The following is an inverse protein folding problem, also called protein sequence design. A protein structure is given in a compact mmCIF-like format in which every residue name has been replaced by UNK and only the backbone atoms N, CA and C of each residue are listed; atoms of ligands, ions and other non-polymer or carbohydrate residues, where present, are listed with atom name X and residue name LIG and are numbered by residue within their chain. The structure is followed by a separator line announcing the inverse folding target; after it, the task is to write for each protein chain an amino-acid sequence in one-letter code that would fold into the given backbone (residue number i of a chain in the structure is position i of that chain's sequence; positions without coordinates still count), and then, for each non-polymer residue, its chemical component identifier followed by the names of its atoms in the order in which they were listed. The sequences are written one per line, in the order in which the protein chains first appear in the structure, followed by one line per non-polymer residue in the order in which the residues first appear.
data_IF_959321655640
#
_entry.id   IF_959321655640
#
_cell.length_a   1.000
_cell.length_b   1.000
_cell.length_c   1.000
_cell.angle_alpha   90.00
_cell.angle_beta   90.00
_cell.angle_gamma   90.00
#
_symmetry.space_group_name_H-M   'P 1'
#
loop_
_entity.id
_entity.type
_entity.pdbx_description
1 polymer ?
#
# COMPACT_ATOMS: atom_id res chain seq x y z
N UNK A 1 -54.39 -35.98 28.11
CA UNK A 1 -53.01 -36.05 27.65
C UNK A 1 -52.59 -35.95 26.08
N UNK A 2 -53.43 -35.61 25.22
CA UNK A 2 -53.31 -35.63 23.76
C UNK A 2 -53.19 -33.93 23.34
N UNK A 3 -53.23 -33.22 24.04
CA UNK A 3 -53.51 -31.69 24.61
C UNK A 3 -51.83 -30.97 24.87
N UNK A 4 -51.59 -31.53 25.27
CA UNK A 4 -50.18 -30.59 26.08
C UNK A 4 -48.64 -31.55 24.90
N UNK A 5 -49.28 -32.45 24.60
CA UNK A 5 -48.07 -32.86 23.74
C UNK A 5 -48.25 -31.97 22.53
N UNK A 6 -49.27 -31.71 21.96
CA UNK A 6 -49.44 -30.97 20.57
C UNK A 6 -48.89 -29.03 20.77
N UNK A 7 -49.14 -28.69 22.20
CA UNK A 7 -48.86 -27.45 22.78
C UNK A 7 -47.08 -27.48 22.46
N UNK A 8 -46.70 -28.49 22.94
CA UNK A 8 -44.57 -28.85 23.69
C UNK A 8 -44.31 -28.81 22.08
N UNK A 9 -44.60 -29.34 21.10
CA UNK A 9 -44.47 -29.47 19.57
C UNK A 9 -44.21 -28.10 19.04
N UNK A 10 -45.60 -27.40 19.33
CA UNK A 10 -46.18 -25.92 18.61
C UNK A 10 -44.53 -25.07 19.27
N UNK A 11 -44.29 -25.05 20.47
CA UNK A 11 -42.97 -24.50 21.38
C UNK A 11 -42.00 -24.49 21.11
N UNK A 12 -41.53 -25.82 20.90
CA UNK A 12 -40.46 -26.05 20.10
C UNK A 12 -40.12 -25.72 18.59
N UNK A 13 -41.02 -25.80 17.91
CA UNK A 13 -40.87 -25.05 16.46
C UNK A 13 -40.73 -24.03 16.42
N UNK A 14 -41.25 -22.89 17.44
CA UNK A 14 -40.31 -21.19 17.52
C UNK A 14 -39.10 -21.23 17.93
N UNK A 15 -38.66 -22.16 18.74
CA UNK A 15 -37.09 -22.23 18.94
C UNK A 15 -36.07 -22.41 18.07
N UNK A 16 -37.08 -22.88 16.96
CA UNK A 16 -35.83 -23.78 15.86
C UNK A 16 -35.24 -22.87 14.70
N UNK A 17 -34.77 -21.59 14.86
CA UNK A 17 -34.63 -21.12 13.74
C UNK A 17 -34.01 -19.81 13.87
N UNK A 18 -33.85 -18.98 15.33
CA UNK A 18 -32.94 -17.46 14.65
C UNK A 18 -31.25 -18.15 14.18
N UNK A 19 -30.76 -18.49 13.13
CA UNK A 19 -29.57 -18.73 12.63
C UNK A 19 -29.62 -16.64 12.89
N UNK A 20 -28.06 -16.48 13.50
CA UNK A 20 -27.97 -15.06 13.58
C UNK A 20 -27.62 -14.44 12.12
N UNK A 21 -28.04 -13.82 12.06
CA UNK A 21 -28.32 -12.31 10.47
C UNK A 21 -27.33 -11.89 11.14
N UNK A 22 -26.14 -12.19 10.54
CA UNK A 22 -24.85 -11.17 10.81
C UNK A 22 -25.23 -10.37 9.77
N UNK A 23 -25.24 -8.92 10.42
CA UNK A 23 -25.62 -8.08 9.00
C UNK A 23 -24.35 -7.43 8.44
N UNK A 24 -24.27 -7.95 6.99
CA UNK A 24 -22.83 -6.95 6.86
C UNK A 24 -22.86 -5.85 6.77
N UNK A 25 -21.47 -5.53 7.63
CA UNK A 25 -21.08 -4.27 7.46
C UNK A 25 -21.10 -3.47 6.95
N UNK A 26 -21.68 -1.74 6.70
CA UNK A 26 -21.45 -1.17 5.14
C UNK A 26 -20.41 -0.43 5.66
N UNK A 27 -19.57 -0.81 4.44
CA UNK A 27 -18.16 -0.16 4.06
C UNK A 27 -18.47 0.80 3.24
N UNK A 28 -19.89 0.99 2.77
CA UNK A 28 -19.74 2.62 1.96
C UNK A 28 -19.22 4.35 2.51
N UNK A 29 -18.85 4.82 1.81
CA UNK A 29 -17.87 6.52 1.62
C UNK A 29 -16.44 6.48 1.58
N UNK A 30 -16.32 7.35 2.11
CA UNK A 30 -14.99 8.21 1.97
C UNK A 30 -14.15 7.57 3.53
N UNK A 31 -13.45 7.09 3.27
CA UNK A 31 -12.31 6.88 4.23
C UNK A 31 -10.91 7.94 3.94
N UNK A 32 -10.69 8.50 4.91
CA UNK A 32 -9.79 9.38 5.00
C UNK A 32 -8.31 8.62 5.90
N UNK A 33 -6.99 8.72 5.01
CA UNK A 33 -6.24 8.63 5.95
C UNK A 33 -5.99 9.02 7.10
N UNK A 34 -5.07 8.42 7.99
CA UNK A 34 -4.64 9.31 8.91
C UNK A 34 -3.24 9.25 9.11
N UNK A 35 -2.76 10.14 8.48
CA UNK A 35 -1.47 10.99 7.92
C UNK A 35 0.18 10.11 8.63
N UNK A 36 -1.01 10.55 10.34
CA UNK A 36 0.15 10.51 11.22
C UNK A 36 0.86 9.30 12.15
N UNK A 37 -0.08 7.95 11.26
CA UNK A 37 0.45 6.61 11.51
C UNK A 37 1.46 6.56 10.06
N UNK A 38 2.40 5.86 10.77
CA UNK A 38 4.03 5.42 9.66
C UNK A 38 3.97 6.71 8.58
N UNK A 39 4.19 7.63 9.32
CA UNK A 39 4.03 9.12 8.41
C UNK A 39 5.09 9.11 7.19
N UNK A 40 6.69 8.53 8.18
CA UNK A 40 7.88 8.40 6.89
C UNK A 40 7.68 7.45 5.86
N UNK A 41 6.58 6.87 6.25
CA UNK A 41 6.47 5.49 5.04
C UNK A 41 5.42 5.51 4.39
N UNK A 42 4.44 6.47 4.61
CA UNK A 42 3.24 6.90 3.91
C UNK A 42 3.73 8.23 3.25
N UNK A 43 4.38 9.14 3.80
CA UNK A 43 4.50 10.06 3.05
C UNK A 43 5.13 10.25 1.87
N UNK A 44 6.66 10.41 2.02
CA UNK A 44 8.30 10.73 1.12
C UNK A 44 8.04 9.41 0.59
N UNK A 45 7.68 8.16 1.25
CA UNK A 45 8.04 6.89 1.77
C UNK A 45 9.35 6.37 2.25
N UNK A 46 9.66 5.38 2.07
CA UNK A 46 11.20 5.02 3.26
C UNK A 46 12.31 5.36 2.44
N UNK A 47 13.54 5.63 2.90
CA UNK A 47 14.54 5.82 2.03
C UNK A 47 15.19 4.81 1.35
N UNK A 48 16.10 4.69 -0.24
CA UNK A 48 16.63 3.65 -0.46
C UNK A 48 17.91 2.94 0.15
N UNK A 49 17.80 1.92 0.42
CA UNK A 49 18.02 1.25 1.25
C UNK A 49 17.82 0.26 2.28
N UNK A 50 16.72 1.47 2.69
CA UNK A 50 15.83 1.17 4.34
C UNK A 50 15.06 -0.26 4.00
N UNK A 51 15.70 -1.28 4.03
CA UNK A 51 14.41 -2.56 4.23
C UNK A 51 14.46 -3.32 5.48
N UNK A 52 14.74 -2.45 6.63
CA UNK A 52 14.75 -3.04 7.99
C UNK A 52 13.12 -3.26 8.21
N UNK A 53 13.19 -4.59 8.77
CA UNK A 53 11.55 -5.12 8.67
C UNK A 53 10.61 -5.41 7.33
N UNK A 54 11.53 -5.12 6.61
CA UNK A 54 11.26 -5.72 4.99
C UNK A 54 11.41 -7.61 4.62
N UNK A 55 10.58 -8.60 4.93
CA UNK A 55 10.74 -9.77 4.69
C UNK A 55 11.29 -10.03 3.11
N UNK A 56 12.47 -9.22 2.67
CA UNK A 56 12.93 -9.87 1.31
C UNK A 56 14.18 -10.31 0.69
N UNK A 57 14.09 -11.27 -0.13
CA UNK A 57 15.16 -11.69 -0.38
C UNK A 57 16.32 -11.10 -0.84
N UNK A 58 17.42 -11.53 -1.08
CA UNK A 58 18.81 -11.15 -2.14
C UNK A 58 18.25 -11.01 -3.54
N UNK A 59 17.69 -11.26 -4.29
CA UNK A 59 16.88 -10.88 -5.57
C UNK A 59 16.24 -9.28 -5.39
N UNK A 60 15.44 -9.75 -4.38
CA UNK A 60 14.46 -8.51 -4.28
C UNK A 60 15.23 -7.25 -3.56
N UNK A 61 16.08 -7.36 -2.79
CA UNK A 61 17.13 -6.39 -2.26
C UNK A 61 18.55 -5.86 -3.50
N UNK A 62 18.82 -6.70 -4.09
CA UNK A 62 19.46 -6.28 -5.79
C UNK A 62 18.63 -5.49 -6.58
N UNK A 63 17.52 -5.57 -6.79
CA UNK A 63 16.46 -4.73 -7.55
C UNK A 63 16.27 -3.25 -7.05
N UNK A 64 16.16 -3.09 -5.61
CA UNK A 64 15.41 -2.05 -4.79
C UNK A 64 17.08 -1.38 -4.76
N UNK A 65 18.47 -1.80 -4.68
CA UNK A 65 19.75 -1.11 -4.76
C UNK A 65 19.88 -0.87 -5.89
N UNK A 66 19.36 -0.96 -7.34
CA UNK A 66 19.50 -0.94 -8.65
C UNK A 66 18.38 0.43 -9.03
N UNK A 67 17.42 0.60 -8.06
CA UNK A 67 16.43 1.73 -8.58
C UNK A 67 17.52 3.23 -8.40
N UNK A 68 16.85 3.92 -9.43
CA UNK A 68 17.01 4.89 -9.71
C UNK A 68 15.79 6.16 -9.83
N UNK A 69 14.97 6.73 -9.43
CA UNK A 69 13.91 7.47 -8.91
C UNK A 69 13.89 7.71 -10.60
N UNK A 70 14.94 8.78 -11.11
CA UNK A 70 14.57 9.37 -12.05
C UNK A 70 14.65 8.45 -13.55
N UNK A 71 14.38 7.21 -12.98
CA UNK A 71 13.63 5.82 -14.06
C UNK A 71 12.06 6.53 -14.22
N UNK A 72 11.42 6.99 -13.52
CA UNK A 72 9.98 7.56 -13.39
C UNK A 72 9.32 8.65 -14.41
N UNK A 73 10.81 9.57 -14.45
CA UNK A 73 10.52 10.65 -15.93
C UNK A 73 10.85 9.83 -16.62
N UNK A 74 10.44 8.65 -17.41
CA UNK A 74 10.61 8.01 -18.90
C UNK A 74 9.19 8.07 -19.09
N UNK A 75 8.87 8.42 -20.41
CA UNK A 75 7.36 8.20 -20.93
C UNK A 75 6.87 7.38 -20.64
N UNK A 76 7.33 5.76 -20.64
CA UNK A 76 6.89 4.70 -20.55
C UNK A 76 6.97 4.29 -18.84
N UNK A 77 6.98 5.01 -18.33
CA UNK A 77 7.11 4.55 -16.34
C UNK A 77 6.32 5.63 -15.83
N UNK A 78 5.73 6.93 -16.97
CA UNK A 78 4.88 8.08 -16.12
C UNK A 78 3.46 7.23 -16.35
N UNK A 79 2.58 7.94 -15.61
CA UNK A 79 1.77 7.90 -14.61
C UNK A 79 1.09 5.78 -14.85
N UNK A 80 2.31 5.16 -14.48
CA UNK A 80 1.97 3.65 -13.89
C UNK A 80 1.33 3.80 -13.02
N UNK A 81 -0.02 3.09 -12.50
CA UNK A 81 -0.46 2.78 -11.55
C UNK A 81 0.65 2.33 -10.65
N UNK A 82 0.27 2.35 -9.40
CA UNK A 82 0.60 1.70 -8.32
C UNK A 82 -0.40 0.10 -7.90
N UNK A 83 -0.01 -0.71 -7.80
CA UNK A 83 -0.65 -2.18 -7.38
C UNK A 83 -1.41 -2.15 -5.97
N UNK A 84 -2.93 -2.82 -5.77
CA UNK A 84 -3.68 -2.66 -4.71
C UNK A 84 -2.99 -2.62 -3.63
N UNK A 85 -1.80 -3.36 -3.13
CA UNK A 85 -1.36 -3.34 -2.16
C UNK A 85 -0.90 -1.50 -1.38
N UNK A 86 -0.89 -0.53 -2.35
CA UNK A 86 -0.39 0.82 -2.07
C UNK A 86 -1.94 1.27 -1.26
N UNK A 87 -3.37 0.75 -1.51
CA UNK A 87 -4.26 0.91 -0.35
C UNK A 87 -4.08 0.85 1.23
N UNK A 88 -3.13 0.04 1.32
CA UNK A 88 -2.76 0.03 2.71
C UNK A 88 -1.74 1.14 3.08
N UNK A 89 -0.72 1.00 2.10
CA UNK A 89 0.78 1.91 1.73
C UNK A 89 0.30 3.26 1.64
N UNK A 90 -0.51 3.70 0.59
CA UNK A 90 -0.05 5.04 0.30
C UNK A 90 -0.97 6.17 1.17
N UNK A 91 -0.33 7.55 0.55
CA UNK A 91 -0.94 8.67 1.78
C UNK A 91 -2.56 9.04 1.84
N UNK A 92 -2.82 8.26 0.74
CA UNK A 92 -4.17 9.08 -0.01
C UNK A 92 -5.09 8.12 0.65
N UNK A 93 -6.40 9.15 1.01
CA UNK A 93 -7.74 8.65 1.20
C UNK A 93 -8.66 7.81 -0.01
N UNK A 94 -9.57 7.16 0.26
CA UNK A 94 -10.02 6.21 -0.75
C UNK A 94 -11.55 6.27 -0.82
N UNK A 95 -12.29 6.01 -1.61
CA UNK A 95 -13.71 5.76 -1.48
C UNK A 95 -14.35 4.15 -1.60
N UNK A 96 -15.05 4.12 -1.15
CA UNK A 96 -16.15 2.25 -1.53
C UNK A 96 -17.37 2.66 -1.62
N UNK A 97 -18.08 2.18 -2.96
CA UNK A 97 -19.23 2.16 -3.35
C UNK A 97 -19.64 0.48 -3.63
N UNK A 98 -20.77 0.07 -2.90
CA UNK A 98 -21.19 -0.88 -2.97
C UNK A 98 -21.91 -1.27 -4.34
N UNK A 99 -21.67 -2.35 -5.56
CA UNK A 99 -22.18 -2.41 -6.07
C UNK A 99 -23.92 -3.73 -6.02
N UNK A 100 -25.30 -3.25 -5.79
CA UNK A 100 -26.02 -3.52 -5.30
C UNK A 100 -26.98 -4.11 -6.48
N UNK A 101 -27.29 -5.81 -6.29
CA UNK A 101 -27.94 -6.47 -7.17
C UNK A 101 -29.52 -5.50 -7.15
N UNK A 102 -29.67 -5.58 -8.39
CA UNK A 102 -31.20 -4.77 -8.19
C UNK A 102 -33.08 -5.69 -7.80
N UNK A 103 -32.06 -7.09 -7.87
CA UNK A 103 -33.60 -7.53 -7.54
C UNK A 103 -33.59 -8.59 -6.30
N UNK A 104 -32.49 -8.91 -5.70
CA UNK A 104 -31.59 -9.51 -4.42
C UNK A 104 -31.50 -8.22 -3.18
N UNK A 105 -31.31 -6.77 -3.93
CA UNK A 105 -30.56 -5.61 -2.90
C UNK A 105 -29.44 -6.46 -2.38
N UNK A 106 -28.82 -7.33 -2.30
CA UNK A 106 -27.07 -8.04 -2.07
C UNK A 106 -26.32 -7.39 -2.85
N UNK A 107 -25.28 -6.71 -2.00
CA UNK A 107 -24.17 -6.23 -2.58
C UNK A 107 -23.47 -7.29 -3.19
N UNK A 108 -23.07 -7.26 -4.59
CA UNK A 108 -22.04 -8.39 -5.48
C UNK A 108 -20.98 -7.79 -5.53
N UNK A 109 -20.46 -6.60 -5.28
CA UNK A 109 -18.88 -5.99 -5.46
C UNK A 109 -19.45 -4.93 -4.38
N UNK A 110 -17.97 -4.91 -3.93
CA UNK A 110 -17.00 -3.32 -3.69
C UNK A 110 -16.38 -2.47 -4.53
N UNK A 111 -16.66 -1.47 -4.82
CA UNK A 111 -15.87 -0.48 -5.99
C UNK A 111 -14.97 0.16 -4.85
N UNK A 112 -13.58 0.47 -5.02
CA UNK A 112 -12.91 0.76 -3.75
C UNK A 112 -11.98 2.22 -5.24
N UNK A 113 -11.95 3.74 -5.05
CA UNK A 113 -11.36 4.36 -5.48
C UNK A 113 -10.66 5.32 -5.17
N UNK A 114 -9.61 5.77 -5.75
CA UNK A 114 -8.79 6.76 -4.71
C UNK A 114 -8.14 8.15 -5.59
N UNK A 115 -7.45 8.63 -4.94
CA UNK A 115 -6.63 9.47 -5.82
C UNK A 115 -5.59 8.73 -6.92
N UNK A 116 -5.28 9.65 -7.75
CA UNK A 116 -3.72 9.40 -9.01
C UNK A 116 -3.44 8.10 -9.14
N UNK A 117 -2.79 7.35 -7.69
CA UNK A 117 -1.86 6.44 -8.06
C UNK A 117 -2.86 5.18 -7.62
N UNK A 118 -3.92 5.12 -7.96
CA UNK A 118 -4.75 3.96 -6.98
C UNK A 118 -5.38 3.37 -8.68
N UNK A 119 -5.11 1.97 -8.66
CA UNK A 119 -5.79 1.09 -9.78
C UNK A 119 -7.33 1.43 -9.35
N UNK A 120 -8.24 1.31 -10.41
CA UNK A 120 -9.74 0.54 -9.67
C UNK A 120 -9.46 -0.49 -8.84
N UNK A 121 -10.49 -0.86 -8.32
CA UNK A 121 -10.09 -1.94 -7.15
C UNK A 121 -11.70 -1.97 -7.20
N UNK A 122 -12.05 -3.99 -7.65
CA UNK A 122 -13.11 -3.78 -7.57
C UNK A 122 -13.06 -5.45 -6.85
N UNK A 123 -13.77 -5.81 -5.31
CA UNK A 123 -13.43 -7.06 -4.52
C UNK A 123 -15.13 -7.18 -4.75
N UNK A 124 -15.21 -8.62 -5.82
CA UNK A 124 -16.14 -9.42 -5.49
C UNK A 124 -17.06 -10.10 -4.78
N UNK A 125 -18.41 -10.14 -4.12
CA UNK A 125 -18.86 -10.84 -3.16
C UNK A 125 -19.83 -11.49 -3.75
N UNK A 126 -19.64 -12.02 -5.09
CA UNK A 126 -20.79 -13.64 -5.39
C UNK A 126 -20.14 -14.65 -5.34
N UNK A 127 -18.35 -14.84 -4.85
CA UNK A 127 -18.35 -15.95 -4.60
C UNK A 127 -17.71 -16.83 -5.79
N UNK A 128 -17.86 -15.91 -7.13
CA UNK A 128 -17.12 -16.29 -8.39
C UNK A 128 -15.81 -16.51 -8.10
N UNK A 129 -15.22 -17.45 -8.61
CA UNK A 129 -13.48 -18.01 -8.68
C UNK A 129 -12.65 -17.30 -9.63
N UNK A 130 -11.43 -17.46 -8.81
CA UNK A 130 -10.65 -16.52 -9.60
C UNK A 130 -9.86 -17.19 -10.84
N UNK A 131 -9.74 -16.60 -12.04
CA UNK A 131 -9.15 -16.83 -13.10
C UNK A 131 -8.11 -18.05 -12.61
N UNK A 132 -7.62 -18.30 -14.24
CA UNK A 132 -6.63 -19.49 -14.43
C UNK A 132 -5.17 -18.82 -14.15
N UNK A 133 -4.53 -19.66 -13.78
CA UNK A 133 -3.02 -18.99 -14.21
C UNK A 133 -2.05 -18.11 -15.06
N UNK A 134 -3.45 -18.20 -16.37
CA UNK A 134 -2.74 -17.41 -17.77
C UNK A 134 -3.43 -16.43 -17.95
N UNK A 135 -4.38 -15.83 -16.84
CA UNK A 135 -5.17 -14.70 -17.28
C UNK A 135 -4.14 -13.50 -17.03
N UNK A 136 -5.02 -12.50 -17.63
CA UNK A 136 -4.10 -11.11 -17.73
C UNK A 136 -4.17 -10.42 -16.09
N UNK A 137 -2.67 -10.14 -16.24
CA UNK A 137 -2.25 -9.34 -14.77
C UNK A 137 -2.84 -7.81 -15.03
N UNK A 138 -3.37 -7.10 -13.63
CA UNK A 138 -3.47 -5.84 -13.75
C UNK A 138 -3.18 -5.10 -12.50
N UNK A 139 -3.17 -3.98 -12.15
CA UNK A 139 -2.61 -3.03 -11.22
C UNK A 139 -3.34 -3.52 -10.18
N UNK A 140 -4.94 -3.73 -10.48
CA UNK A 140 -5.90 -3.66 -9.30
C UNK A 140 -5.75 -5.21 -9.15
N UNK A 141 -5.56 -6.34 -9.58
CA UNK A 141 -5.61 -7.41 -9.76
C UNK A 141 -6.98 -7.60 -9.70
N UNK A 142 -7.24 -9.52 -9.67
CA UNK A 142 -8.62 -10.15 -9.23
C UNK A 142 -8.50 -10.17 -7.81
N UNK A 143 -10.10 -9.41 -7.33
CA UNK A 143 -10.16 -9.89 -5.75
C UNK A 143 -11.66 -10.33 -5.46
N UNK A 144 -11.75 -11.46 -4.70
CA UNK A 144 -13.12 -11.69 -4.20
C UNK A 144 -13.17 -11.85 -2.59
N UNK A 145 -14.27 -11.27 -2.27
CA UNK A 145 -14.49 -11.16 -0.81
C UNK A 145 -15.27 -12.05 0.02
N UNK A 146 -14.90 -12.94 0.97
CA UNK A 146 -16.01 -13.11 2.25
C UNK A 146 -16.54 -12.69 3.65
N UNK A 147 -17.11 -12.16 3.86
CA UNK A 147 -17.59 -12.22 5.39
C UNK A 147 -17.30 -13.15 6.14
N UNK A 148 -16.20 -12.84 7.37
CA UNK A 148 -16.44 -13.70 8.27
C UNK A 148 -17.00 -12.80 9.88
N UNK A 149 -17.95 -13.27 10.22
CA UNK A 149 -18.63 -12.02 11.24
C UNK A 149 -18.88 -10.61 10.54
N UNK A 150 -18.11 -9.47 11.21
CA UNK A 150 -17.98 -8.51 10.75
C UNK A 150 -16.60 -8.26 10.69
N UNK A 151 -16.03 -9.12 10.02
CA UNK A 151 -14.29 -8.92 9.33
C UNK A 151 -14.97 -9.20 8.08
N UNK A 152 -14.05 -8.62 6.26
CA UNK A 152 -14.52 -8.50 5.06
C UNK A 152 -13.03 -9.41 4.70
N UNK A 153 -13.07 -10.70 4.49
CA UNK A 153 -11.97 -11.08 4.11
C UNK A 153 -11.79 -10.96 2.51
N UNK A 154 -10.91 -10.92 2.05
CA UNK A 154 -10.61 -10.31 0.39
C UNK A 154 -9.09 -11.03 0.37
N UNK A 155 -9.24 -12.03 -1.13
CA UNK A 155 -7.94 -12.69 -2.00
C UNK A 155 -8.03 -11.78 -3.00
N UNK A 156 -6.72 -11.71 -3.20
CA UNK A 156 -6.52 -11.00 -4.49
C UNK A 156 -5.35 -11.63 -5.18
N UNK A 157 -5.51 -11.34 -6.33
CA UNK A 157 -4.35 -12.58 -7.07
C UNK A 157 -3.93 -11.95 -8.84
N UNK A 158 -3.41 -11.99 -9.73
CA UNK A 158 -3.44 -11.80 -11.01
C UNK A 158 -2.92 -10.26 -10.85
N UNK A 159 -1.97 -9.47 -9.64
CA UNK A 159 -1.19 -8.44 -9.92
C UNK A 159 -0.40 -8.42 -10.87
N UNK A 160 0.22 -7.02 -11.87
CA UNK A 160 1.22 -7.06 -12.31
C UNK A 160 2.34 -6.82 -11.30
N UNK A 161 3.20 -6.99 -11.32
CA UNK A 161 4.42 -6.56 -10.68
C UNK A 161 4.90 -5.13 -10.53
N UNK A 162 4.84 -5.16 -9.58
CA UNK A 162 5.09 -3.34 -9.01
C UNK A 162 6.30 -3.25 -7.89
N UNK A 163 6.06 -2.25 -7.17
CA UNK A 163 6.85 -1.83 -6.10
C UNK A 163 5.66 -2.10 -4.81
N UNK A 164 5.91 -2.61 -3.38
CA UNK A 164 5.90 -2.48 -2.33
C UNK A 164 5.99 -1.28 -1.57
N UNK A 165 7.27 -0.52 -2.13
CA UNK A 165 7.52 1.13 -1.86
C UNK A 165 8.50 1.81 -2.21
N UNK A 166 7.85 2.97 -2.19
CA UNK A 166 8.69 3.62 -3.59
C UNK A 166 10.45 4.39 -3.57
N UNK A 167 11.31 3.03 -2.57
CA UNK A 167 12.20 3.21 -2.84
C UNK A 167 12.82 1.95 -3.77
N UNK A 168 11.90 1.13 -4.02
CA UNK A 168 12.40 0.27 -5.42
C UNK A 168 12.26 -1.25 -5.12
N UNK A 169 11.57 -1.19 -4.02
CA UNK A 169 11.39 -2.82 -2.94
C UNK A 169 10.13 -3.16 -4.12
N UNK A 170 10.39 -4.86 -4.69
CA UNK A 170 9.48 -5.25 -5.67
C UNK A 170 8.49 -5.59 -5.06
N UNK A 171 7.72 -6.59 -5.63
CA UNK A 171 6.61 -7.40 -5.52
C UNK A 171 6.71 -8.11 -7.06
N UNK A 172 6.45 -9.58 -7.10
CA UNK A 172 6.16 -10.25 -8.91
C UNK A 172 4.97 -9.85 -8.70
N UNK A 173 4.53 -10.46 -10.03
CA UNK A 173 3.45 -11.23 -10.35
C UNK A 173 2.85 -12.33 -10.45
N UNK A 174 3.80 -12.75 -9.28
CA UNK A 174 3.10 -14.19 -8.44
C UNK A 174 2.38 -14.02 -7.35
N UNK A 175 2.71 -12.77 -7.02
CA UNK A 175 2.89 -12.51 -5.56
C UNK A 175 0.60 -12.67 -5.45
N UNK A 176 0.58 -13.13 -4.24
CA UNK A 176 -0.95 -13.05 -3.60
C UNK A 176 -1.35 -11.94 -1.96
N UNK A 177 -2.13 -11.48 -2.16
CA UNK A 177 -2.35 -10.37 -1.41
C UNK A 177 -4.19 -11.15 -0.47
N UNK A 178 -3.98 -11.20 0.52
CA UNK A 178 -4.78 -11.14 1.35
C UNK A 178 -5.42 -9.47 2.43
N UNK A 179 -6.46 -9.47 2.67
CA UNK A 179 -6.68 -8.43 3.03
C UNK A 179 -7.64 -8.38 4.59
N UNK A 180 -7.71 -7.75 5.53
CA UNK A 180 -9.31 -8.21 6.47
C UNK A 180 -9.39 -6.57 6.81
N UNK A 181 -10.72 -6.35 6.62
CA UNK A 181 -11.53 -5.17 6.80
C UNK A 181 -11.80 -5.15 7.77
N UNK A 182 -11.78 -4.53 8.96
CA UNK A 182 -12.41 -4.38 10.76
C UNK A 182 -12.99 -2.92 10.81
N UNK A 183 -14.26 -2.78 10.93
CA UNK A 183 -14.95 -1.51 10.96
C UNK A 183 -15.47 -1.33 12.26
N UNK A 184 -15.27 -0.22 13.12
CA UNK A 184 -15.49 0.03 14.25
C UNK A 184 -15.55 1.35 14.26
N UNK A 185 -17.37 1.56 14.28
CA UNK A 185 -17.76 3.25 14.14
C UNK A 185 -17.53 3.47 13.50
N UNK A 186 -16.86 4.89 13.36
CA UNK A 186 -15.90 5.71 12.32
C UNK A 186 -14.65 5.39 11.56
N UNK A 187 -14.25 4.49 12.35
CA UNK A 187 -12.50 3.89 12.09
C UNK A 187 -12.66 3.20 10.96
N UNK A 188 -12.16 2.51 9.97
CA UNK A 188 -11.64 1.35 9.36
C UNK A 188 -10.43 0.56 9.71
N UNK A 189 -9.69 -0.12 10.09
CA UNK A 189 -8.15 -0.68 9.90
C UNK A 189 -8.72 -1.93 8.78
N UNK A 190 -7.77 -1.71 8.00
CA UNK A 190 -7.39 -2.81 6.97
C UNK A 190 -5.85 -3.15 6.97
N UNK A 191 -5.79 -4.78 7.51
CA UNK A 191 -4.63 -5.38 7.43
C UNK A 191 -4.80 -6.44 6.25
N UNK A 192 -3.52 -5.75 5.70
CA UNK A 192 -2.74 -6.46 4.32
C UNK A 192 -1.51 -7.41 4.61
N UNK A 193 -1.75 -8.60 4.21
CA UNK A 193 -1.03 -10.10 4.06
C UNK A 193 -0.35 -10.15 2.44
N UNK A 194 0.45 -9.33 2.11
CA UNK A 194 1.41 -10.05 1.08
C UNK A 194 2.53 -11.38 1.24
N UNK A 195 1.94 -12.41 0.29
CA UNK A 195 3.06 -13.32 0.06
C UNK A 195 3.11 -13.48 -1.67
N UNK A 196 4.95 -13.48 -1.56
CA UNK A 196 5.58 -13.27 -2.81
C UNK A 196 6.37 -14.02 -2.64
N UNK A 197 6.60 -15.43 -3.55
CA UNK A 197 7.28 -16.71 -3.30
C UNK A 197 8.50 -15.75 -4.22
N UNK A 198 9.00 -14.80 -5.10
CA UNK A 198 9.63 -14.75 -6.00
C UNK A 198 11.12 -13.78 -4.96
N UNK A 199 9.88 -12.65 -3.98
CA UNK A 199 10.79 -11.55 -3.34
C UNK A 199 11.08 -11.87 -2.07
N UNK A 200 10.27 -12.53 -1.57
CA UNK A 200 10.05 -12.58 0.22
C UNK A 200 10.26 -14.12 0.50
N UNK A 201 10.92 -13.45 1.77
CA UNK A 201 11.18 -14.69 2.01
C UNK A 201 10.43 -15.47 3.56
N UNK A 202 9.38 -14.55 4.09
CA UNK A 202 8.22 -14.58 4.81
C UNK A 202 7.10 -13.32 4.04
N UNK A 203 6.02 -13.94 4.48
CA UNK A 203 4.78 -12.67 4.09
C UNK A 203 5.04 -11.78 4.90
N UNK A 204 4.89 -10.06 4.48
CA UNK A 204 4.55 -8.92 4.00
C UNK A 204 3.42 -8.69 4.83
N UNK A 205 3.40 -8.22 5.92
CA UNK A 205 2.32 -7.89 6.93
C UNK A 205 2.50 -6.48 7.12
N UNK A 206 0.97 -5.63 6.73
CA UNK A 206 0.92 -4.45 7.16
C UNK A 206 -0.86 -4.00 7.41
N UNK A 207 -0.92 -2.85 8.24
CA UNK A 207 -1.90 -2.85 8.94
C UNK A 207 -2.31 -1.09 8.40
N UNK A 208 -3.49 -0.81 8.36
CA UNK A 208 -3.40 0.88 8.60
C UNK A 208 -4.49 1.25 8.94
N UNK A 209 -5.30 2.18 9.90
CA UNK A 209 -6.42 2.53 10.00
C UNK A 209 -6.91 4.16 9.32
N UNK A 210 -8.30 4.28 9.06
CA UNK A 210 -8.78 5.14 7.86
C UNK A 210 -10.01 5.73 8.84
N UNK A 211 -9.97 6.88 8.87
CA UNK A 211 -11.15 7.66 9.51
C UNK A 211 -12.52 7.85 8.21
N UNK A 212 -14.11 7.58 8.93
CA UNK A 212 -14.55 7.87 7.72
C UNK A 212 -14.95 9.53 7.88
N UNK A 213 -15.00 9.56 6.45
CA UNK A 213 -15.08 11.57 6.30
C UNK A 213 -16.02 11.21 5.73
N UNK A 214 -17.61 11.85 5.87
CA UNK A 214 -18.76 11.54 5.13
C UNK A 214 -18.75 13.39 4.26
N UNK A 215 -17.74 14.25 4.74
CA UNK A 215 -17.81 15.37 3.78
C UNK A 215 -16.41 15.15 2.31
N UNK A 216 -15.77 14.34 2.94
CA UNK A 216 -14.44 13.91 1.91
C UNK A 216 -14.99 13.82 -0.07
N UNK A 217 -14.24 13.93 -0.13
CA UNK A 217 -14.03 13.65 -2.05
C UNK A 217 -12.71 13.45 -2.74
N UNK A 218 -12.87 12.11 -3.34
CA UNK A 218 -11.95 11.93 -4.46
C UNK A 218 -12.16 12.59 -5.21
N UNK A 219 -11.17 13.68 -5.28
CA UNK A 219 -11.23 14.35 -7.06
C UNK A 219 -10.63 13.28 -8.01
N UNK A 220 -11.31 13.18 -9.10
CA UNK A 220 -10.16 12.63 -10.25
C UNK A 220 -9.01 13.78 -10.59
N UNK A 221 -8.21 13.44 -10.36
CA UNK A 221 -6.99 14.04 -10.85
C UNK A 221 -6.50 13.14 -12.04
N UNK A 222 -6.37 13.95 -13.46
CA UNK A 222 -5.42 12.66 -14.27
C UNK A 222 -4.42 13.19 -14.51
N UNK A 223 -3.45 12.03 -14.51
CA UNK A 223 -2.09 11.50 -14.68
C UNK A 223 -1.63 12.62 -15.97
N UNK A 224 -0.66 13.57 -16.01
CA UNK A 224 -0.35 14.19 -16.82
C UNK A 224 0.87 14.34 -16.96
N UNK A 225 1.83 13.34 -18.19
CA UNK A 225 2.77 13.05 -18.53
C UNK A 225 3.76 14.65 -18.30
N UNK A 226 4.76 14.66 -17.57
CA UNK A 226 5.88 15.82 -17.71
C UNK A 226 6.75 15.72 -18.77
N UNK A 227 7.34 16.76 -19.14
CA UNK A 227 8.27 16.31 -19.81
C UNK A 227 9.64 15.67 -19.09
N UNK A 228 10.00 14.73 -19.96
CA UNK A 228 11.27 13.31 -19.73
C UNK A 228 12.08 14.23 -19.66
N UNK A 229 13.23 14.31 -18.62
CA UNK A 229 14.68 14.53 -18.12
C UNK A 229 15.62 14.02 -19.36
N UNK A 230 16.35 15.04 -19.95
CA UNK A 230 16.87 14.75 -21.16
C UNK A 230 18.14 13.76 -20.57
N UNK A 231 18.36 13.08 -21.83
CA UNK A 231 19.16 12.02 -21.26
C UNK A 231 19.79 11.74 -22.28
N UNK A 232 20.94 10.15 -22.69
CA UNK A 232 21.32 9.62 -23.52
C UNK A 232 20.69 8.76 -24.51
N UNK A 233 20.37 8.62 -25.63
CA UNK A 233 19.67 7.75 -26.06
C UNK A 233 19.80 6.24 -25.83
N UNK A 234 18.29 5.38 -25.41
CA UNK A 234 18.61 4.28 -24.45
C UNK A 234 19.22 4.15 -23.33
N UNK A 235 19.67 5.08 -22.62
CA UNK A 235 19.85 4.88 -21.45
C UNK A 235 18.44 4.71 -20.39
N UNK A 236 18.79 3.80 -19.94
CA UNK A 236 17.55 3.10 -18.48
C UNK A 236 18.02 3.81 -17.33
N UNK A 237 17.74 4.70 -16.75
CA UNK A 237 18.29 4.80 -15.16
C UNK A 237 18.32 3.98 -14.47
N UNK A 238 19.55 3.35 -13.76
CA UNK A 238 19.33 2.69 -13.03
C UNK A 238 21.06 2.31 -12.01
N UNK A 239 20.99 1.86 -11.31
CA UNK A 239 22.83 1.78 -10.17
C UNK A 239 23.17 0.42 -10.70
N UNK A 240 24.06 0.47 -11.36
CA UNK A 240 24.98 -1.04 -11.21
C UNK A 240 25.31 -1.77 -9.61
N UNK A 241 25.17 -2.83 -9.45
CA UNK A 241 25.83 -3.54 -8.05
C UNK A 241 26.64 -2.52 -7.27
N UNK A 242 26.71 -2.58 -6.10
CA UNK A 242 27.87 -1.47 -5.75
C UNK A 242 27.19 0.25 -5.65
N UNK A 243 26.83 0.37 -6.71
CA UNK A 243 27.70 2.23 -7.21
C UNK A 243 26.58 2.76 -6.53
N UNK A 244 25.13 2.89 -5.96
CA UNK A 244 23.87 3.47 -5.76
C UNK A 244 24.32 4.33 -4.65
N UNK A 245 25.16 5.06 -4.69
CA UNK A 245 25.61 6.56 -3.11
C UNK A 245 24.23 6.51 -2.13
N UNK A 246 23.31 6.09 -2.35
CA UNK A 246 21.76 6.42 -1.31
C UNK A 246 21.69 4.76 -0.68
N UNK A 247 22.15 4.23 -0.82
CA UNK A 247 22.07 2.57 0.15
C UNK A 247 22.53 2.87 1.61
N UNK A 248 23.49 3.77 1.81
CA UNK A 248 23.85 3.90 3.17
C UNK A 248 22.72 5.22 3.76
N UNK A 249 22.72 5.76 3.02
CA UNK A 249 21.72 7.34 3.79
C UNK A 249 21.52 7.16 4.93
N UNK A 250 20.51 6.32 5.31
CA UNK A 250 19.47 5.83 6.51
C UNK A 250 20.73 5.52 7.40
N UNK A 251 21.30 4.33 7.42
CA UNK A 251 22.43 4.59 8.65
C UNK A 251 23.38 5.43 9.05
N UNK A 252 23.88 6.17 7.98
CA UNK A 252 24.50 7.11 8.13
C UNK A 252 23.84 8.82 9.23
N UNK A 253 22.29 9.05 8.66
CA UNK A 253 21.40 9.85 9.25
C UNK A 253 20.97 9.15 10.61
N UNK A 254 21.04 8.51 10.64
CA UNK A 254 20.12 7.95 12.28
C UNK A 254 21.37 7.14 13.03
N UNK A 255 22.65 6.54 13.01
CA UNK A 255 23.57 6.28 13.11
C UNK A 255 23.32 4.62 13.32
N UNK A 256 22.09 4.13 12.71
CA UNK A 256 21.70 2.69 12.59
C UNK A 256 23.18 1.38 11.90
N UNK A 257 23.48 1.15 12.66
CA UNK A 257 24.51 0.20 11.95
C UNK A 257 23.87 -0.65 10.48
N UNK A 258 24.09 -0.24 9.75
CA UNK A 258 23.93 -0.69 8.15
C UNK A 258 23.93 -2.02 7.87
N UNK A 259 24.00 -2.85 8.58
CA UNK A 259 23.71 -4.94 8.13
C UNK A 259 22.03 -4.71 9.45
N UNK A 260 21.76 -3.33 10.04
CA UNK A 260 20.38 -3.80 10.38
C UNK A 260 19.87 -2.82 9.64
N UNK A 261 20.08 -1.58 9.10
CA UNK A 261 19.14 -1.11 7.83
C UNK A 261 18.86 -1.80 6.67
N UNK A 262 20.16 -3.05 6.33
CA UNK A 262 19.42 -3.67 4.85
C UNK A 262 19.25 -5.15 5.33
N UNK A 263 18.64 -5.36 6.71
CA UNK A 263 18.69 -6.73 7.44
C UNK A 263 17.65 -7.59 7.03
N UNK A 264 16.55 -6.52 6.57
CA UNK A 264 15.17 -7.38 6.13
C UNK A 264 14.20 -7.87 7.64
N UNK A 265 13.59 -9.00 7.56
CA UNK A 265 12.66 -9.31 8.29
C UNK A 265 13.48 -9.56 9.48
N UNK A 266 14.66 -10.37 9.41
CA UNK A 266 15.30 -10.50 10.57
C UNK A 266 15.26 -9.39 11.02
N UNK A 267 14.84 -7.83 11.25
CA UNK A 267 15.48 -6.77 12.35
C UNK A 267 14.33 -6.84 12.92
N UNK A 268 13.03 -7.04 12.73
CA UNK A 268 12.24 -7.24 13.30
C UNK A 268 12.14 -8.16 14.66
N UNK A 269 13.39 -9.10 15.04
CA UNK A 269 12.90 -10.33 15.97
C UNK A 269 13.43 -9.75 16.82
N UNK A 270 13.77 -10.10 18.64
CA UNK A 270 14.05 -9.67 19.70
C UNK A 270 15.57 -9.87 19.76
N UNK A 271 15.73 -11.31 19.28
CA UNK A 271 17.19 -11.16 19.50
C UNK A 271 18.20 -10.47 18.63
N UNK A 272 17.68 -9.92 17.11
CA UNK A 272 18.42 -8.88 16.70
C UNK A 272 18.42 -7.59 17.06
N UNK A 273 17.30 -7.29 17.72
CA UNK A 273 17.56 -6.15 18.69
C UNK A 273 18.62 -5.51 19.82
N UNK A 274 18.42 -7.30 20.49
CA UNK A 274 19.28 -7.44 21.39
C UNK A 274 21.16 -7.27 20.77
N UNK A 275 21.29 -7.84 19.81
CA UNK A 275 22.24 -7.75 19.11
C UNK A 275 22.98 -6.69 18.88
N UNK A 276 22.36 -5.48 18.11
CA UNK A 276 22.29 -4.33 17.83
C UNK A 276 22.26 -3.12 19.28
N UNK A 277 21.61 -3.77 20.11
CA UNK A 277 21.38 -2.76 21.26
C UNK A 277 22.87 -1.82 21.73
N UNK A 278 23.77 -2.56 21.89
CA UNK A 278 25.39 -2.17 22.50
C UNK A 278 25.49 -1.05 21.19
N UNK A 279 25.32 -1.35 19.99
CA UNK A 279 26.10 -0.76 18.48
C UNK A 279 25.25 0.43 18.35
N UNK A 280 24.38 0.75 18.34
CA UNK A 280 23.12 1.63 18.11
C UNK A 280 23.20 3.07 19.48
N UNK A 281 23.56 3.59 19.11
CA UNK A 281 23.54 4.98 20.14
C UNK A 281 22.44 6.04 19.80
N UNK A 282 21.32 6.04 20.23
CA UNK A 282 20.19 6.94 19.89
C UNK A 282 20.80 8.26 19.96
N UNK A 283 20.37 9.58 18.57
CA UNK A 283 20.89 10.95 18.27
C UNK A 283 20.53 11.23 19.84
N UNK A 284 21.85 11.79 20.58
CA UNK A 284 21.82 12.83 21.69
C UNK A 284 20.91 14.15 21.63
N UNK A 285 20.40 14.37 20.71
CA UNK A 285 18.89 15.63 20.35
C UNK A 285 17.62 14.90 19.58
N UNK A 286 16.58 14.10 20.63
CA UNK A 286 15.34 13.90 20.06
C UNK A 286 14.39 15.05 20.26
N UNK A 287 14.94 16.51 20.06
CA UNK A 287 14.22 17.82 20.25
C UNK A 287 12.70 17.66 19.02
N UNK A 288 11.77 17.64 19.77
CA UNK A 288 10.61 17.52 19.21
C UNK A 288 9.98 16.62 17.90
N UNK A 289 11.01 16.95 16.70
CA UNK A 289 11.21 15.54 15.65
C UNK A 289 11.82 14.36 16.33
N UNK A 290 11.67 13.31 16.43
CA UNK A 290 12.15 12.04 16.55
C UNK A 290 12.43 11.63 15.01
N UNK A 291 12.01 12.65 13.79
CA UNK A 291 12.24 12.86 12.44
C UNK A 291 14.45 12.96 12.67
N UNK A 292 14.74 12.48 12.02
CA UNK A 292 16.62 13.33 12.16
C UNK A 292 16.39 14.10 11.58
N UNK A 293 18.07 14.62 11.89
CA UNK A 293 18.23 15.83 11.34
C UNK A 293 17.26 16.20 9.60
N UNK A 294 17.22 17.41 9.87
CA UNK A 294 16.37 18.02 8.77
C UNK A 294 17.34 17.53 7.99
N UNK A 295 16.98 17.31 6.36
CA UNK A 295 17.15 16.71 5.53
C UNK A 295 18.06 17.71 5.17
N UNK A 296 19.47 17.52 5.04
CA UNK A 296 20.02 18.68 4.30
C UNK A 296 19.66 19.17 2.60
N UNK A 297 19.08 20.79 2.85
CA UNK A 297 18.70 21.17 1.45
C UNK A 297 18.75 20.27 0.26
N UNK A 298 18.15 19.67 -0.88
CA UNK A 298 18.64 19.00 -1.96
C UNK A 298 19.65 20.06 -1.91
N UNK A 299 20.45 19.04 -2.64
CA UNK A 299 21.75 19.82 -3.49
C UNK A 299 21.66 20.57 -4.25
N UNK A 300 21.75 21.74 -3.97
CA UNK A 300 21.50 23.27 -5.15
C UNK A 300 21.41 22.45 -6.84
N UNK A 301 19.68 22.18 -7.52
CA UNK A 301 20.09 21.63 -8.57
C UNK A 301 21.92 22.43 -9.64
N UNK A 302 21.90 21.88 -10.24
CA UNK A 302 22.97 21.85 -11.08
C UNK A 302 22.68 23.11 -11.94
N UNK A 303 23.32 24.31 -11.91
CA UNK A 303 23.29 25.61 -12.40
C UNK A 303 22.55 25.58 -13.57
N UNK A 304 21.72 26.09 -14.28
CA UNK A 304 21.09 26.21 -15.64
C UNK A 304 22.22 26.30 -16.29
N UNK A 305 22.47 25.39 -17.25
CA UNK A 305 23.24 25.36 -18.41
C UNK A 305 23.41 26.64 -19.29
N UNK A 306 24.89 27.63 -19.31
CA UNK A 306 24.83 28.92 -19.48
C UNK A 306 24.13 29.07 -20.87
N UNK A 307 23.46 30.01 -21.04
CA UNK A 307 22.24 30.32 -22.21
C UNK A 307 20.82 30.18 -22.23
N UNK A 308 20.62 29.39 -21.06
CA UNK A 308 19.04 29.08 -20.54
C UNK A 308 18.19 30.96 -20.15
N UNK A 309 17.23 31.63 -21.64
CA UNK A 309 16.39 32.26 -21.26
C UNK A 309 15.68 31.81 -19.99
N UNK A 310 15.29 33.37 -18.94
CA UNK A 310 14.38 32.42 -18.01
C UNK A 310 12.95 32.57 -18.48
N UNK A 311 12.37 31.45 -17.94
CA UNK A 311 10.84 31.42 -18.88
C UNK A 311 10.29 32.04 -17.65
N UNK A 312 9.45 33.47 -18.10
CA UNK A 312 8.33 34.04 -17.88
C UNK A 312 7.28 33.70 -17.22
N UNK A 313 7.01 34.18 -15.61
CA UNK A 313 6.09 33.82 -15.00
C UNK A 313 5.05 33.76 -15.82
N UNK A 314 4.13 32.09 -15.41
CA UNK A 314 2.36 32.08 -15.71
C UNK A 314 1.75 33.48 -15.35
N UNK A 315 1.13 33.56 -16.32
CA UNK A 315 -0.02 35.10 -16.28
C UNK A 315 -1.23 33.89 -15.64
N UNK A 316 -1.62 34.28 -14.55
CA UNK A 316 -2.67 33.87 -13.84
C UNK A 316 -4.17 34.31 -15.27
N UNK A 317 -5.01 33.03 -15.25
CA UNK A 317 -6.43 33.42 -15.93
C UNK A 317 -6.91 34.49 -15.34
N UNK A 318 -7.41 35.73 -16.48
CA UNK A 318 -8.17 36.59 -15.81
C UNK A 318 -9.60 36.01 -15.22
N UNK A 319 -10.16 36.39 -14.62
CA UNK A 319 -11.46 35.81 -13.96
C UNK A 319 -12.40 36.50 -14.77
#
# INVERSE_FOLDING_TARGET
MKGCFRAFVAILMMFGGSVPAFAELDLSGMWANRLHEDSLSRGPGPRIGDYMGLPINDEARARADAWQISIQTMPERQCILYTSQYLVMGPQSFKMLPDIDPISGRVVAWRITGAVDRPPHTIWMDGRPHPGKYASHSAGGFSTGVWEGDMLNVTTTHLKEGMIWRNGVPHSDQATMTEHYVRHGTTLTITMIVDDPIYFEEPYIRSASFQFDPAGRVLPEPCEPQVEIPRKEGAVPHYLPNTNPFVDEMAKLYGIPLEAVRGGAMTMYPEYRKKIRDAYKAPEKCAQDCGGPAAPPPASAPPPPAGAKPVPPAQAPNR
#
